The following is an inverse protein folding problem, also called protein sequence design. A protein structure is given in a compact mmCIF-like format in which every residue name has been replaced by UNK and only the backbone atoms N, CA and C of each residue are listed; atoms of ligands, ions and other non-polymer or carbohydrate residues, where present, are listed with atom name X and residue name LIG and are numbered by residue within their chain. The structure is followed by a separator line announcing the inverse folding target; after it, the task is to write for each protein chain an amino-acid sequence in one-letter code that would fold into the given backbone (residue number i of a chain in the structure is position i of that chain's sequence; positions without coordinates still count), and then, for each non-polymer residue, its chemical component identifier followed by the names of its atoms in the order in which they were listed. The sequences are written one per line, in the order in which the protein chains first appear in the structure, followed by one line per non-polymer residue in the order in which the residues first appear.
data_IF_272082570829
#
_entry.id   IF_272082570829
#
_cell.length_a   1.000
_cell.length_b   1.000
_cell.length_c   1.000
_cell.angle_alpha   90.00
_cell.angle_beta   90.00
_cell.angle_gamma   90.00
#
_symmetry.space_group_name_H-M   'P 1'
#
loop_
_entity.id
_entity.type
_entity.pdbx_description
1 polymer ?
#
# COMPACT_ATOMS: atom_id res chain seq x y z
N UNK A 1 2.24 -47.07 16.88
CA UNK A 1 4.03 -46.23 16.74
C UNK A 1 3.54 -45.33 16.30
N UNK A 2 3.92 -44.32 17.71
CA UNK A 2 3.40 -42.93 17.09
C UNK A 2 4.40 -41.81 16.67
N UNK A 3 4.25 -40.84 15.57
CA UNK A 3 5.45 -40.02 14.59
C UNK A 3 4.57 -38.56 15.00
N UNK A 4 5.08 -37.62 14.95
CA UNK A 4 4.93 -36.42 15.73
C UNK A 4 3.78 -35.24 15.31
N UNK A 5 3.22 -34.95 16.36
CA UNK A 5 2.06 -33.90 16.31
C UNK A 5 2.56 -32.48 16.67
N UNK A 6 3.33 -32.18 15.27
CA UNK A 6 4.13 -30.80 15.37
C UNK A 6 3.90 -29.68 14.73
N UNK A 7 2.98 -29.51 13.42
CA UNK A 7 2.90 -28.63 12.36
C UNK A 7 1.95 -27.48 12.57
N UNK A 8 1.42 -27.13 13.41
CA UNK A 8 -0.23 -26.87 13.54
C UNK A 8 -0.37 -24.93 13.90
N UNK A 9 0.35 -24.11 13.74
CA UNK A 9 0.74 -22.83 14.10
C UNK A 9 1.36 -21.86 13.66
N UNK A 10 0.87 -21.59 12.05
CA UNK A 10 2.28 -20.91 11.92
C UNK A 10 1.45 -19.27 10.48
N UNK A 11 0.14 -19.10 10.99
CA UNK A 11 -0.57 -17.79 9.76
C UNK A 11 -0.80 -17.03 10.75
N UNK A 12 -0.95 -17.48 12.04
CA UNK A 12 -2.41 -16.74 12.82
C UNK A 12 -1.57 -15.53 13.45
N UNK A 13 -0.05 -15.18 13.64
CA UNK A 13 1.01 -14.57 14.27
C UNK A 13 0.72 -13.13 13.41
N UNK A 14 0.66 -12.58 12.09
CA UNK A 14 0.56 -11.69 11.55
C UNK A 14 0.07 -10.35 11.95
N UNK A 15 -1.07 -10.41 12.49
CA UNK A 15 -2.02 -9.37 13.48
C UNK A 15 -1.38 -9.20 14.81
N UNK A 16 -0.88 -9.92 15.12
CA UNK A 16 -0.23 -10.02 16.89
C UNK A 16 0.58 -9.57 17.46
N UNK A 17 1.97 -9.85 16.22
CA UNK A 17 2.64 -9.43 16.95
C UNK A 17 3.23 -7.71 16.79
N UNK A 18 2.44 -7.39 15.28
CA UNK A 18 2.77 -5.55 15.46
C UNK A 18 2.00 -5.11 16.81
N UNK A 19 1.23 -5.25 17.23
CA UNK A 19 0.53 -5.17 18.97
C UNK A 19 1.64 -5.56 19.87
N UNK A 20 2.54 -6.57 20.07
CA UNK A 20 3.55 -6.91 20.88
C UNK A 20 4.56 -5.84 21.54
N UNK A 21 5.07 -5.74 20.12
CA UNK A 21 6.20 -4.39 19.99
C UNK A 21 5.74 -2.96 20.44
N UNK A 22 5.14 -2.67 19.82
CA UNK A 22 4.06 -1.34 20.55
C UNK A 22 3.58 -0.68 21.81
N UNK A 23 3.30 -2.02 22.43
CA UNK A 23 3.21 -1.83 23.73
C UNK A 23 4.67 -2.05 24.63
N UNK A 24 5.68 -2.19 24.45
CA UNK A 24 7.14 -2.34 25.34
C UNK A 24 7.63 -1.16 24.76
N UNK A 25 7.31 0.08 24.25
CA UNK A 25 7.81 1.30 24.39
C UNK A 25 7.48 2.16 25.58
N UNK A 26 6.30 1.45 26.41
CA UNK A 26 6.02 2.22 27.49
C UNK A 26 6.51 1.57 28.95
N UNK A 27 7.36 2.10 29.31
CA UNK A 27 8.09 1.75 30.37
C UNK A 27 10.07 2.25 30.54
N UNK A 28 9.55 3.92 31.00
CA UNK A 28 10.54 4.25 31.70
C UNK A 28 10.22 5.37 32.70
N UNK A 29 10.33 4.71 33.98
CA UNK A 29 9.81 5.16 35.51
C UNK A 29 10.11 6.87 35.57
N UNK A 30 9.15 7.41 36.21
CA UNK A 30 10.11 8.89 36.92
C UNK A 30 10.22 8.06 38.00
N UNK A 31 12.06 8.88 38.26
CA UNK A 31 12.35 8.71 39.58
C UNK A 31 12.39 10.33 39.89
N UNK A 32 11.73 11.04 40.77
CA UNK A 32 12.22 12.58 41.17
C UNK A 32 13.56 12.18 42.77
N UNK A 33 14.56 13.02 42.28
CA UNK A 33 15.53 13.32 43.66
C UNK A 33 15.96 14.74 43.13
N UNK A 34 15.86 15.35 44.35
CA UNK A 34 16.23 16.96 44.38
C UNK A 34 17.25 16.97 45.22
N UNK A 35 17.94 17.72 45.41
CA UNK A 35 19.61 17.84 45.23
C UNK A 35 20.56 18.35 46.77
N UNK A 36 21.57 17.87 46.25
CA UNK A 36 22.65 18.67 47.49
C UNK A 36 24.13 18.32 47.51
N UNK A 37 24.65 19.69 46.75
CA UNK A 37 26.09 20.01 47.39
C UNK A 37 27.43 19.77 46.42
N UNK A 38 28.38 20.62 46.65
CA UNK A 38 29.64 20.89 45.97
C UNK A 38 31.00 19.92 46.34
N UNK A 39 31.56 20.06 45.14
CA UNK A 39 33.11 20.39 45.40
C UNK A 39 34.02 20.60 43.96
N UNK A 40 34.33 21.68 44.30
CA UNK A 40 35.54 22.43 42.89
C UNK A 40 37.03 21.67 42.70
N UNK A 41 37.44 22.08 41.28
CA UNK A 41 39.07 22.24 41.03
C UNK A 41 39.12 21.72 39.49
N UNK A 42 39.74 22.85 38.90
CA UNK A 42 40.91 22.74 38.43
C UNK A 42 40.60 23.44 36.82
N UNK A 43 41.22 24.21 36.67
CA UNK A 43 41.84 25.31 35.67
C UNK A 43 42.55 24.99 34.94
N UNK A 44 42.39 25.20 33.52
CA UNK A 44 43.96 26.40 32.55
C UNK A 44 44.08 25.12 31.46
N UNK A 45 43.99 25.44 30.38
CA UNK A 45 43.76 27.01 29.33
C UNK A 45 44.27 27.26 28.01
N UNK A 46 43.41 28.09 27.81
CA UNK A 46 43.74 28.85 26.57
C UNK A 46 44.12 28.20 24.98
N UNK A 47 43.22 28.66 24.10
CA UNK A 47 42.65 30.08 23.32
C UNK A 47 41.74 29.92 21.89
N UNK A 48 40.48 30.77 22.52
CA UNK A 48 40.06 31.85 21.30
C UNK A 48 39.97 31.18 19.72
N UNK A 49 38.61 31.45 19.20
CA UNK A 49 38.00 31.62 17.98
C UNK A 49 37.46 30.64 16.90
N UNK A 50 36.09 30.89 17.05
CA UNK A 50 35.39 30.25 15.53
C UNK A 50 34.14 29.78 16.16
N UNK A 51 33.25 31.13 16.83
CA UNK A 51 32.19 31.32 16.65
C UNK A 51 31.81 32.26 15.60
N UNK A 52 31.26 32.15 14.52
CA UNK A 52 30.40 33.40 13.75
C UNK A 52 30.18 32.53 11.87
N UNK A 53 30.09 31.60 12.05
CA UNK A 53 29.83 30.27 10.58
C UNK A 53 28.96 29.67 9.95
N UNK A 54 28.48 29.25 11.03
CA UNK A 54 27.53 27.82 10.94
C UNK A 54 26.14 28.10 10.42
N UNK A 55 25.46 29.59 10.98
CA UNK A 55 24.21 29.84 11.54
C UNK A 55 24.00 31.04 10.01
N UNK A 56 24.85 31.23 9.16
CA UNK A 56 24.41 32.11 8.01
C UNK A 56 24.53 31.20 6.59
N UNK A 57 25.06 29.62 7.04
CA UNK A 57 24.99 29.22 5.55
C UNK A 57 23.35 28.07 5.66
N UNK A 58 22.30 28.54 6.44
CA UNK A 58 21.04 27.33 6.69
C UNK A 58 19.74 28.72 6.43
N UNK A 59 19.87 29.75 6.12
CA UNK A 59 19.22 30.66 6.55
C UNK A 59 19.06 31.06 5.11
N UNK A 60 20.04 30.48 4.07
CA UNK A 60 20.04 30.94 2.27
C UNK A 60 19.45 30.37 1.26
N UNK A 61 18.95 28.94 1.90
CA UNK A 61 17.92 27.48 0.87
C UNK A 61 16.97 27.33 0.96
N UNK A 62 16.24 28.74 1.92
CA UNK A 62 14.65 28.71 1.90
C UNK A 62 14.00 30.13 1.68
N UNK A 63 14.61 30.84 0.80
CA UNK A 63 14.05 32.65 0.50
C UNK A 63 14.06 32.77 -0.98
N UNK A 64 14.98 32.10 -1.63
CA UNK A 64 15.58 32.11 -3.42
C UNK A 64 14.23 32.07 -3.99
N UNK A 65 13.28 30.41 -3.58
CA UNK A 65 12.19 30.12 -4.33
C UNK A 65 11.22 30.40 -4.39
N UNK A 66 10.61 32.03 -4.22
CA UNK A 66 9.53 32.40 -4.46
C UNK A 66 9.65 33.91 -4.52
N UNK A 67 10.17 34.66 -5.55
CA UNK A 67 9.86 35.73 -5.89
C UNK A 67 10.27 35.30 -7.70
N UNK A 68 9.38 35.44 -8.48
CA UNK A 68 9.23 36.29 -9.66
C UNK A 68 8.99 35.55 -11.02
N UNK A 69 7.75 35.08 -11.22
CA UNK A 69 6.89 34.99 -12.18
C UNK A 69 5.40 35.64 -12.15
N UNK A 70 5.16 36.62 -12.76
CA UNK A 70 3.61 36.77 -13.02
C UNK A 70 3.30 37.26 -14.27
N UNK A 71 2.58 36.60 -14.69
CA UNK A 71 1.81 36.80 -16.51
C UNK A 71 0.64 37.77 -16.16
N UNK A 72 0.91 38.11 -17.83
CA UNK A 72 0.56 39.47 -17.93
C UNK A 72 -1.09 38.94 -18.32
N UNK A 73 -1.83 39.46 -17.52
CA UNK A 73 -3.49 39.59 -17.69
C UNK A 73 -3.73 39.69 -19.48
N UNK A 74 -4.69 38.08 -19.79
CA UNK A 74 -5.70 37.98 -20.37
C UNK A 74 -6.63 36.91 -20.47
N UNK A 75 -7.63 37.51 -19.89
CA UNK A 75 -8.81 36.62 -19.93
C UNK A 75 -9.03 35.57 -20.98
N UNK A 76 -9.37 34.15 -20.33
CA UNK A 76 -9.63 32.93 -21.26
C UNK A 76 -9.57 32.06 -20.85
N UNK A 77 -11.39 31.58 -19.99
CA UNK A 77 -11.87 30.39 -19.97
C UNK A 77 -11.00 29.56 -19.33
N UNK A 78 -10.28 29.50 -17.88
CA UNK A 78 -9.80 28.51 -17.01
C UNK A 78 -10.18 27.73 -16.13
N UNK A 79 -11.13 27.04 -17.12
CA UNK A 79 -11.97 25.97 -16.46
C UNK A 79 -11.70 24.37 -16.72
N UNK A 80 -10.32 24.12 -17.46
CA UNK A 80 -10.09 23.19 -18.74
C UNK A 80 -8.47 22.11 -18.29
N UNK A 81 -7.87 23.42 -17.03
CA UNK A 81 -6.26 23.58 -17.04
C UNK A 81 -6.08 22.65 -15.62
N UNK A 82 -6.62 22.41 -14.59
CA UNK A 82 -6.25 21.88 -13.35
C UNK A 82 -7.34 20.11 -13.71
N UNK A 83 -7.61 19.42 -14.67
CA UNK A 83 -7.20 17.91 -15.09
C UNK A 83 -6.45 17.56 -15.63
N UNK A 84 -5.00 17.91 -14.82
CA UNK A 84 -3.90 17.93 -15.17
C UNK A 84 -2.96 16.29 -14.41
N UNK A 85 -3.48 15.60 -15.43
CA UNK A 85 -2.23 14.19 -15.76
C UNK A 85 -2.96 13.45 -14.07
N UNK A 86 -3.90 12.50 -14.67
CA UNK A 86 -4.04 11.08 -14.14
C UNK A 86 -2.88 10.55 -13.72
N UNK A 87 -1.69 10.64 -14.23
CA UNK A 87 -0.10 10.09 -14.06
C UNK A 87 0.48 11.05 -13.81
N UNK A 88 1.55 10.37 -12.93
CA UNK A 88 2.92 11.24 -12.67
C UNK A 88 3.79 10.42 -13.11
N UNK A 89 5.08 11.15 -14.08
CA UNK A 89 6.59 10.72 -14.47
C UNK A 89 7.38 9.90 -13.15
N UNK A 90 7.71 8.73 -13.40
CA UNK A 90 8.38 8.39 -12.24
C UNK A 90 9.67 8.21 -12.88
N UNK A 91 11.00 8.30 -12.22
CA UNK A 91 12.30 8.92 -13.26
C UNK A 91 12.89 8.33 -12.89
N UNK A 92 13.96 7.61 -13.75
CA UNK A 92 14.66 6.42 -14.18
C UNK A 92 15.79 6.73 -12.82
N UNK A 93 15.74 5.35 -12.40
CA UNK A 93 16.94 5.47 -10.72
C UNK A 93 17.35 4.35 -10.89
N UNK A 94 18.06 3.95 -9.70
CA UNK A 94 18.33 2.39 -8.66
C UNK A 94 18.12 2.87 -7.79
N UNK A 95 17.27 1.50 -6.98
CA UNK A 95 17.03 1.14 -5.77
C UNK A 95 17.13 0.18 -4.91
N UNK A 96 17.08 -0.46 -3.50
CA UNK A 96 17.14 -1.27 -2.89
C UNK A 96 15.78 -1.92 -3.16
N UNK A 97 15.25 -2.87 -4.00
CA UNK A 97 14.32 -3.33 -3.97
C UNK A 97 13.91 -4.58 -2.76
N UNK A 98 13.51 -4.90 -1.95
CA UNK A 98 13.57 -5.63 -0.66
C UNK A 98 13.81 -5.07 0.86
N UNK A 99 14.23 -5.91 1.32
CA UNK A 99 15.06 -5.71 2.63
C UNK A 99 16.17 -6.94 3.12
N UNK A 100 17.43 -6.23 3.83
CA UNK A 100 17.79 -7.28 4.41
C UNK A 100 17.76 -7.59 6.06
N UNK A 101 16.77 -7.06 6.35
CA UNK A 101 15.64 -6.97 7.78
C UNK A 101 14.24 -7.53 7.15
N UNK A 102 14.14 -8.20 6.55
CA UNK A 102 12.57 -8.47 6.43
C UNK A 102 12.03 -9.36 7.88
N UNK A 103 10.92 -8.83 8.10
CA UNK A 103 9.64 -8.74 8.76
C UNK A 103 9.19 -10.07 8.56
N UNK A 104 8.76 -10.05 7.34
CA UNK A 104 7.53 -11.62 7.27
C UNK A 104 8.77 -12.49 6.08
N UNK A 105 10.01 -12.94 6.73
CA UNK A 105 10.62 -13.90 5.82
C UNK A 105 10.19 -15.02 4.99
N UNK A 106 8.51 -15.71 5.45
CA UNK A 106 8.21 -16.55 4.82
C UNK A 106 7.36 -15.85 2.87
N UNK A 107 7.67 -14.70 3.36
CA UNK A 107 7.05 -13.53 1.84
C UNK A 107 8.09 -13.47 0.93
N UNK A 108 9.70 -13.76 1.37
CA UNK A 108 10.30 -13.30 0.32
C UNK A 108 10.69 -12.08 -0.01
N UNK A 109 10.78 -11.40 1.56
CA UNK A 109 11.40 -10.09 1.36
C UNK A 109 12.52 -9.74 0.89
N UNK A 110 13.20 -10.75 1.26
CA UNK A 110 15.09 -10.41 0.71
C UNK A 110 15.07 -11.09 0.09
N UNK A 111 16.78 -10.88 -0.20
CA UNK A 111 17.62 -9.98 0.56
C UNK A 111 17.31 -8.87 -0.29
N UNK A 112 17.52 -7.54 0.36
CA UNK A 112 17.77 -6.36 -0.03
C UNK A 112 18.80 -6.58 -1.62
N UNK A 113 18.02 -6.06 -2.94
CA UNK A 113 18.84 -6.12 -4.09
C UNK A 113 19.02 -5.23 -4.84
N UNK A 114 19.79 -4.47 -5.76
CA UNK A 114 19.70 -3.42 -6.62
C UNK A 114 19.00 -3.77 -7.71
N UNK A 115 18.05 -2.40 -8.15
CA UNK A 115 17.46 -2.84 -9.13
C UNK A 115 17.58 -1.88 -9.69
N UNK A 116 17.31 -1.67 -11.44
CA UNK A 116 17.63 -0.45 -12.05
C UNK A 116 16.19 -0.10 -12.71
N UNK A 117 15.35 0.94 -12.76
CA UNK A 117 14.27 1.37 -13.58
C UNK A 117 14.46 2.75 -14.10
N UNK A 118 14.05 1.88 -15.16
CA UNK A 118 13.70 2.95 -16.33
C UNK A 118 13.06 4.11 -15.75
N UNK A 119 12.73 4.95 -16.82
CA UNK A 119 11.71 6.26 -17.00
C UNK A 119 10.35 5.71 -17.18
N UNK A 120 9.22 6.21 -16.70
CA UNK A 120 7.69 5.54 -16.80
C UNK A 120 6.88 6.13 -16.44
N UNK A 121 5.45 6.26 -16.26
CA UNK A 121 4.28 7.03 -15.75
C UNK A 121 3.35 5.91 -14.86
N UNK A 122 3.51 6.66 -13.92
CA UNK A 122 2.38 5.36 -12.59
C UNK A 122 1.20 6.68 -12.75
N UNK A 123 0.37 5.81 -12.72
CA UNK A 123 -0.96 6.17 -12.42
C UNK A 123 -0.96 7.11 -10.37
N UNK A 124 -1.72 8.39 -10.76
CA UNK A 124 -1.47 8.93 -9.37
C UNK A 124 -2.31 8.32 -8.41
N UNK A 125 -3.36 7.51 -8.50
CA UNK A 125 -4.73 6.99 -7.74
C UNK A 125 -4.70 5.82 -8.03
N UNK A 126 -5.15 4.80 -7.52
CA UNK A 126 -6.24 3.62 -7.25
C UNK A 126 -6.95 3.77 -8.40
N UNK A 127 -7.64 2.73 -9.15
CA UNK A 127 -8.58 2.65 -10.43
C UNK A 127 -10.06 3.25 -9.26
N UNK A 128 -10.41 4.47 -9.26
CA UNK A 128 -11.88 4.52 -8.83
C UNK A 128 -12.92 3.27 -9.63
N UNK A 129 -14.26 3.94 -8.44
CA UNK A 129 -15.59 2.91 -9.02
C UNK A 129 -15.73 3.82 -10.32
N UNK A 130 -15.75 4.92 -10.24
CA UNK A 130 -15.71 5.71 -11.58
C UNK A 130 -15.47 5.61 -12.44
N UNK A 131 -14.05 5.58 -12.73
CA UNK A 131 -13.10 4.95 -14.02
C UNK A 131 -13.33 3.28 -14.26
N UNK A 132 -13.74 2.75 -13.38
CA UNK A 132 -14.02 1.31 -13.79
C UNK A 132 -15.31 1.17 -14.37
N UNK A 133 -16.36 2.15 -14.12
CA UNK A 133 -18.11 2.41 -14.36
C UNK A 133 -17.78 3.01 -15.97
N UNK A 134 -16.90 3.42 -16.25
CA UNK A 134 -16.73 4.12 -17.66
C UNK A 134 -15.74 2.95 -18.48
N UNK A 135 -15.11 2.28 -17.93
CA UNK A 135 -14.50 0.34 -18.95
C UNK A 135 -15.78 -0.28 -18.94
N UNK A 136 -16.23 -0.29 -18.09
CA UNK A 136 -17.85 -1.58 -18.17
C UNK A 136 -18.70 -1.06 -19.48
N UNK A 137 -19.14 0.16 -19.21
CA UNK A 137 -20.11 0.72 -20.02
C UNK A 137 -19.70 1.15 -21.39
N UNK A 138 -18.39 0.93 -21.99
CA UNK A 138 -17.67 1.43 -22.96
C UNK A 138 -17.73 0.30 -23.57
N UNK A 139 -17.23 -1.23 -22.80
CA UNK A 139 -17.08 -2.38 -23.47
C UNK A 139 -18.35 -3.54 -22.88
N UNK A 140 -18.92 -3.45 -22.49
CA UNK A 140 -19.70 -4.18 -21.81
C UNK A 140 -19.35 -5.48 -20.67
N UNK A 141 -18.10 -5.46 -19.99
CA UNK A 141 -16.67 -6.12 -19.73
C UNK A 141 -18.04 -6.51 -18.13
N UNK A 142 -18.01 -8.01 -18.61
CA UNK A 142 -18.45 -8.82 -17.30
C UNK A 142 -17.46 -9.13 -16.58
N UNK A 143 -17.24 -8.94 -14.92
CA UNK A 143 -15.84 -8.92 -14.51
C UNK A 143 -15.53 -10.41 -14.07
N UNK A 144 -14.61 -11.17 -13.36
CA UNK A 144 -14.53 -12.80 -13.06
C UNK A 144 -15.18 -12.81 -11.74
N UNK A 145 -15.70 -11.94 -10.98
CA UNK A 145 -16.21 -12.00 -10.07
C UNK A 145 -17.69 -12.26 -10.12
N UNK A 146 -18.30 -11.82 -11.09
CA UNK A 146 -19.17 -11.71 -11.93
C UNK A 146 -20.22 -13.33 -12.30
N UNK A 147 -18.90 -13.84 -13.51
CA UNK A 147 -18.78 -14.97 -13.63
C UNK A 147 -19.35 -15.86 -12.99
N UNK A 148 -18.12 -16.28 -11.63
CA UNK A 148 -18.42 -16.94 -10.43
C UNK A 148 -19.21 -16.90 -9.89
N UNK A 149 -20.08 -15.93 -9.68
CA UNK A 149 -21.33 -15.24 -8.94
C UNK A 149 -21.12 -15.27 -7.33
N UNK A 150 -20.19 -15.69 -7.21
CA UNK A 150 -19.42 -15.06 -5.92
C UNK A 150 -17.75 -14.02 -5.81
N UNK A 151 -18.03 -13.65 -4.52
CA UNK A 151 -16.41 -12.73 -4.00
C UNK A 151 -16.43 -13.01 -2.63
N UNK A 152 -14.92 -12.30 -1.79
CA UNK A 152 -15.04 -12.80 -0.71
C UNK A 152 -15.11 -11.50 -0.26
N UNK A 153 -15.68 -10.97 1.11
CA UNK A 153 -16.00 -9.91 1.86
C UNK A 153 -15.74 -10.56 3.11
N UNK A 154 -15.26 -9.37 4.12
CA UNK A 154 -14.75 -9.63 5.12
C UNK A 154 -15.87 -9.41 6.21
N UNK A 155 -15.53 -10.37 7.27
CA UNK A 155 -17.19 -10.45 8.08
C UNK A 155 -17.55 -9.46 8.42
N UNK A 156 -16.42 -8.30 8.98
CA UNK A 156 -16.82 -7.41 9.40
C UNK A 156 -17.50 -5.81 8.83
N UNK A 157 -17.78 -6.25 7.85
CA UNK A 157 -18.62 -5.19 6.67
C UNK A 157 -19.94 -5.83 6.53
N UNK A 158 -20.17 -7.18 6.87
CA UNK A 158 -21.76 -7.73 6.47
C UNK A 158 -22.46 -7.09 7.07
N UNK A 159 -23.44 -7.07 6.42
CA UNK A 159 -25.15 -7.11 7.05
C UNK A 159 -25.25 -8.09 7.95
N UNK A 160 -26.10 -8.37 8.67
CA UNK A 160 -26.67 -9.38 9.48
C UNK A 160 -27.54 -10.37 8.84
N UNK A 161 -28.26 -9.87 7.49
CA UNK A 161 -28.79 -10.81 6.48
C UNK A 161 -28.18 -11.26 5.49
N UNK A 162 -26.98 -10.77 5.23
CA UNK A 162 -26.10 -11.44 4.23
C UNK A 162 -25.60 -12.69 5.19
N UNK A 163 -24.58 -12.08 5.97
CA UNK A 163 -24.10 -13.08 7.29
C UNK A 163 -24.62 -14.56 7.31
N UNK A 164 -26.46 -14.25 8.53
CA UNK A 164 -26.89 -15.63 8.04
C UNK A 164 -27.07 -16.04 7.14
N UNK A 165 -27.28 -15.97 5.63
CA UNK A 165 -26.95 -16.79 4.56
C UNK A 165 -25.61 -17.63 4.38
N UNK A 166 -24.62 -17.77 5.09
CA UNK A 166 -23.36 -17.99 4.96
C UNK A 166 -23.26 -19.10 5.73
N UNK A 167 -22.68 -20.07 5.31
CA UNK A 167 -22.26 -21.37 5.77
C UNK A 167 -20.83 -21.97 6.09
N UNK A 168 -19.67 -21.00 4.75
CA UNK A 168 -18.56 -21.33 4.74
C UNK A 168 -17.25 -20.36 4.88
N UNK A 169 -16.27 -20.48 5.51
CA UNK A 169 -15.67 -19.41 6.03
C UNK A 169 -14.34 -20.51 5.16
N UNK A 170 -13.44 -19.20 5.00
CA UNK A 170 -11.60 -19.75 4.71
C UNK A 170 -11.12 -20.20 6.07
N UNK A 171 -10.26 -21.33 6.27
CA UNK A 171 -10.14 -22.36 7.28
C UNK A 171 -9.18 -21.16 7.99
N UNK A 172 -8.00 -20.92 7.61
CA UNK A 172 -7.01 -20.18 8.01
C UNK A 172 -7.47 -18.51 7.88
N UNK A 173 -8.69 -18.09 7.70
CA UNK A 173 -9.00 -17.05 7.92
C UNK A 173 -10.85 -16.91 8.01
N UNK A 174 -10.68 -16.86 9.10
CA UNK A 174 -12.22 -17.46 9.35
C UNK A 174 -13.31 -15.91 9.24
N UNK A 175 -12.98 -14.85 9.41
CA UNK A 175 -13.15 -13.44 9.04
C UNK A 175 -13.57 -12.60 7.29
N UNK A 176 -13.01 -14.29 6.72
CA UNK A 176 -12.91 -14.06 5.54
C UNK A 176 -14.01 -14.86 4.25
N UNK A 177 -15.42 -14.46 4.08
CA UNK A 177 -16.63 -15.38 4.06
C UNK A 177 -16.81 -15.13 2.47
N UNK A 178 -17.11 -16.30 1.75
CA UNK A 178 -17.61 -16.20 -0.31
C UNK A 178 -19.00 -15.73 -0.16
N UNK A 179 -19.09 -14.39 -0.39
CA UNK A 179 -20.77 -13.77 -0.58
C UNK A 179 -20.81 -14.15 -2.15
N UNK A 180 -22.56 -14.81 -2.22
CA UNK A 180 -22.80 -14.68 -3.53
C UNK A 180 -23.56 -13.27 -3.79
N UNK A 181 -23.04 -12.60 -5.12
CA UNK A 181 -23.26 -11.66 -5.47
C UNK A 181 -22.20 -10.48 -5.62
N UNK A 182 -21.03 -10.67 -4.11
CA UNK A 182 -20.52 -9.73 -3.92
C UNK A 182 -19.62 -9.35 -5.09
N UNK A 183 -19.53 -8.38 -5.48
CA UNK A 183 -18.79 -8.28 -6.93
C UNK A 183 -18.34 -6.19 -6.87
N UNK A 184 -17.78 -6.21 -7.92
CA UNK A 184 -17.64 -4.36 -7.89
C UNK A 184 -18.71 -3.39 -8.04
N UNK A 185 -19.95 -3.43 -8.30
CA UNK A 185 -20.61 -3.02 -8.38
C UNK A 185 -21.78 -2.70 -6.52
N UNK A 186 -21.60 -4.50 -6.07
CA UNK A 186 -22.03 -4.80 -4.83
C UNK A 186 -21.02 -5.06 -4.02
N UNK A 187 -20.06 -4.33 -3.36
CA UNK A 187 -18.98 -5.09 -2.41
C UNK A 187 -19.10 -5.54 -1.55
N UNK A 188 -20.51 -5.43 -0.85
CA UNK A 188 -20.54 -6.34 0.49
C UNK A 188 -21.58 -7.39 0.32
N UNK A 189 -22.37 -7.58 -0.73
CA UNK A 189 -23.37 -8.51 -1.21
C UNK A 189 -24.45 -7.95 -2.07
N UNK A 190 -25.00 -8.42 -2.28
CA UNK A 190 -26.35 -7.94 -3.07
C UNK A 190 -27.37 -6.72 -2.49
N UNK A 191 -27.41 -6.16 -1.28
CA UNK A 191 -27.87 -5.07 -0.96
C UNK A 191 -27.06 -4.31 -0.23
N UNK A 192 -25.89 -4.24 -1.07
CA UNK A 192 -24.61 -3.29 -1.18
C UNK A 192 -24.85 -2.14 -2.17
N UNK A 193 -24.19 -1.25 -2.47
CA UNK A 193 -23.88 -0.86 -3.99
C UNK A 193 -22.93 0.32 -3.61
N UNK A 194 -22.36 1.19 -4.87
CA UNK A 194 -21.21 2.06 -4.96
C UNK A 194 -21.69 3.57 -4.94
N UNK A 195 -23.24 3.36 -5.11
CA UNK A 195 -23.50 4.96 -5.52
C UNK A 195 -22.31 6.28 -4.76
N UNK A 196 -22.62 5.96 -3.49
CA UNK A 196 -22.11 6.65 -2.22
C UNK A 196 -20.64 6.58 -2.08
N UNK A 197 -19.93 5.76 -2.93
CA UNK A 197 -18.20 5.49 -3.08
C UNK A 197 -17.65 5.48 -4.40
N UNK A 198 -18.38 6.21 -5.57
CA UNK A 198 -18.00 6.51 -6.74
C UNK A 198 -15.86 7.07 -7.20
N UNK A 199 -15.40 7.40 -6.08
CA UNK A 199 -14.37 8.34 -5.87
C UNK A 199 -13.27 7.14 -4.73
N UNK A 200 -13.81 5.97 -4.72
CA UNK A 200 -13.15 5.28 -3.79
C UNK A 200 -12.72 4.40 -4.62
N UNK A 201 -11.83 3.23 -4.43
CA UNK A 201 -11.05 2.35 -4.63
C UNK A 201 -12.16 1.21 -5.46
N UNK A 202 -11.95 0.72 -6.82
CA UNK A 202 -13.06 -0.54 -7.62
C UNK A 202 -12.18 -1.70 -6.42
N UNK A 203 -13.25 -2.72 -5.84
CA UNK A 203 -12.81 -3.51 -5.67
C UNK A 203 -13.43 -4.48 -6.28
N UNK A 204 -13.25 -6.49 -5.86
CA UNK A 204 -13.33 -7.50 -6.43
C UNK A 204 -13.11 -7.32 -7.97
N UNK A 205 -11.86 -7.07 -8.21
CA UNK A 205 -11.48 -7.10 -9.59
C UNK A 205 -10.28 -8.41 -9.43
N UNK A 206 -10.36 -8.88 -10.48
CA UNK A 206 -9.23 -10.09 -10.58
C UNK A 206 -8.17 -9.61 -11.08
N UNK A 207 -6.99 -10.42 -11.19
CA UNK A 207 -5.79 -9.90 -12.21
C UNK A 207 -6.17 -9.65 -13.67
N UNK A 208 -6.85 -10.55 -13.81
CA UNK A 208 -7.59 -10.46 -15.37
C UNK A 208 -8.90 -9.03 -15.86
N UNK A 209 -9.35 -8.73 -14.40
CA UNK A 209 -10.04 -7.79 -14.80
C UNK A 209 -9.14 -6.39 -14.94
N UNK A 210 -7.94 -6.12 -13.98
CA UNK A 210 -6.89 -5.58 -13.85
C UNK A 210 -6.22 -5.24 -15.13
N UNK A 211 -5.68 -6.34 -15.70
CA UNK A 211 -5.47 -6.10 -16.99
C UNK A 211 -6.25 -5.71 -18.08
N UNK A 212 -7.40 -6.39 -18.02
CA UNK A 212 -8.10 -6.01 -19.34
C UNK A 212 -8.64 -4.67 -19.13
N UNK A 213 -9.19 -3.46 -18.02
CA UNK A 213 -8.99 -2.69 -18.02
C UNK A 213 -7.37 -1.33 -18.26
N UNK A 214 -6.54 -1.97 -17.98
CA UNK A 214 -5.36 -1.70 -18.34
C UNK A 214 -5.39 -1.28 -19.86
N UNK A 215 -5.30 -2.30 -20.28
CA UNK A 215 -5.46 -2.53 -22.02
C UNK A 215 -5.95 -1.86 -22.47
N UNK A 216 -7.40 -1.61 -22.06
CA UNK A 216 -8.47 -0.85 -22.79
C UNK A 216 -8.12 0.83 -22.41
N UNK A 217 -7.36 0.82 -21.78
CA UNK A 217 -7.21 2.81 -21.00
C UNK A 217 -5.90 2.99 -21.73
N UNK A 218 -5.38 2.17 -22.38
CA UNK A 218 -3.81 2.13 -22.93
C UNK A 218 -2.47 1.94 -22.30
N UNK A 219 -2.47 1.47 -21.08
CA UNK A 219 -1.65 0.99 -19.98
C UNK A 219 -1.24 -0.52 -19.85
N UNK A 220 -0.62 -0.86 -18.91
CA UNK A 220 -0.15 -2.00 -18.13
C UNK A 220 -0.28 -1.86 -16.54
N UNK A 221 -0.39 -3.19 -16.03
CA UNK A 221 0.02 -3.04 -14.71
C UNK A 221 1.42 -2.63 -14.70
N UNK A 222 1.90 -2.31 -13.16
CA UNK A 222 3.43 -2.41 -13.01
C UNK A 222 3.96 -3.44 -12.43
N UNK A 223 5.21 -3.38 -13.12
CA UNK A 223 6.14 -4.77 -12.59
C UNK A 223 6.33 -4.69 -10.73
N UNK A 224 6.08 -5.56 -10.15
CA UNK A 224 6.85 -5.47 -8.95
C UNK A 224 7.62 -4.46 -7.92
N UNK A 225 8.78 -4.47 -9.14
CA UNK A 225 10.18 -3.55 -8.78
C UNK A 225 9.30 -2.06 -9.56
N UNK A 226 8.66 -1.98 -10.33
CA UNK A 226 8.23 -0.82 -10.73
C UNK A 226 7.07 0.00 -9.54
N UNK A 227 6.26 -1.01 -9.17
CA UNK A 227 5.30 -0.60 -7.33
C UNK A 227 6.17 -0.28 -6.61
N UNK A 228 7.46 -0.83 -5.91
CA UNK A 228 7.97 -0.94 -4.75
C UNK A 228 9.07 0.54 -4.53
N UNK A 229 9.36 0.93 -6.18
CA UNK A 229 10.00 1.97 -6.48
C UNK A 229 9.29 3.21 -6.30
N UNK A 230 8.43 3.24 -7.21
CA UNK A 230 6.96 4.26 -6.94
C UNK A 230 6.84 4.37 -5.42
N UNK A 231 6.11 3.12 -4.62
CA UNK A 231 5.72 3.10 -3.56
C UNK A 231 6.86 3.73 -2.46
N UNK A 232 8.33 3.55 -2.58
CA UNK A 232 9.22 4.40 -2.16
C UNK A 232 9.07 5.89 -2.02
N UNK A 233 8.84 6.83 -3.02
CA UNK A 233 8.89 8.04 -3.29
C UNK A 233 10.04 8.81 -3.10
N UNK A 234 11.07 8.08 -3.96
CA UNK A 234 12.28 8.85 -3.17
C UNK A 234 13.20 8.64 -2.47
N UNK A 235 12.86 8.06 -1.62
CA UNK A 235 13.41 7.40 -0.40
C UNK A 235 14.50 5.97 -0.33
N UNK A 236 15.30 5.99 0.24
CA UNK A 236 15.84 4.81 0.51
C UNK A 236 15.90 3.81 1.77
N UNK A 237 15.46 2.79 1.54
CA UNK A 237 15.79 2.29 3.04
C UNK A 237 14.92 2.43 4.26
N UNK A 238 13.40 2.53 3.90
CA UNK A 238 12.29 3.40 4.69
C UNK A 238 10.88 2.24 4.64
N UNK A 239 10.56 2.25 5.84
CA UNK A 239 9.47 0.91 6.07
C UNK A 239 8.37 1.14 5.41
N UNK A 240 8.09 3.09 5.28
CA UNK A 240 6.71 3.28 4.57
C UNK A 240 7.14 4.50 3.31
N UNK A 241 6.39 4.79 2.77
CA UNK A 241 6.28 5.84 1.66
C UNK A 241 7.02 7.42 2.48
N UNK A 242 6.55 7.28 3.29
CA UNK A 242 7.08 8.58 4.49
C UNK A 242 7.75 8.50 4.83
N UNK A 243 8.48 7.34 5.32
CA UNK A 243 9.88 7.25 6.62
C UNK A 243 9.20 6.04 7.62
N UNK A 244 9.70 6.10 8.54
CA UNK A 244 9.97 4.97 9.27
C UNK A 244 8.61 4.94 10.84
N UNK A 245 8.32 5.92 10.50
CA UNK A 245 7.22 6.13 12.03
C UNK A 245 5.70 5.97 11.39
N UNK A 246 5.03 5.58 11.82
CA UNK A 246 3.52 5.18 11.04
C UNK A 246 2.76 6.52 10.81
N UNK A 247 2.56 6.73 12.25
CA UNK A 247 2.01 8.27 12.74
C UNK A 247 2.95 9.60 12.79
N UNK A 248 3.77 9.99 11.87
CA UNK A 248 4.70 10.73 11.71
C UNK A 248 3.30 12.03 12.29
N UNK A 249 4.05 12.89 13.57
CA UNK A 249 3.38 13.84 13.89
C UNK A 249 1.67 13.71 14.43
N UNK A 250 1.60 12.33 14.89
CA UNK A 250 0.42 11.85 14.97
C UNK A 250 -1.01 12.19 14.35
N UNK A 251 -0.64 12.02 13.21
CA UNK A 251 -1.24 12.19 11.84
C UNK A 251 -1.47 10.56 11.40
N UNK A 252 -2.59 10.02 10.49
CA UNK A 252 -2.63 9.05 9.52
C UNK A 252 -2.15 9.36 8.08
N UNK A 253 -1.22 8.46 7.73
CA UNK A 253 -0.88 8.98 6.14
C UNK A 253 -1.36 7.95 5.58
N UNK A 254 -1.93 6.99 6.02
CA UNK A 254 -2.47 5.69 5.39
C UNK A 254 -3.94 4.89 5.86
N UNK A 255 -4.75 4.69 4.70
CA UNK A 255 -5.91 4.10 5.79
C UNK A 255 -5.82 2.22 5.91
N UNK A 256 -5.79 1.80 7.12
CA UNK A 256 -5.52 1.03 7.81
C UNK A 256 -6.39 0.14 8.86
N UNK A 257 -5.98 -0.58 9.48
CA UNK A 257 -6.90 -0.84 10.68
C UNK A 257 -6.27 -0.27 11.97
N UNK A 258 -6.84 0.13 13.09
CA UNK A 258 -7.04 0.63 14.12
C UNK A 258 -8.01 -0.39 15.22
N UNK A 259 -7.24 -0.66 15.97
CA UNK A 259 -7.98 -1.49 17.40
C UNK A 259 -7.30 -2.65 17.28
N UNK A 260 -8.55 -4.15 17.83
CA UNK A 260 -8.73 -5.30 17.75
C UNK A 260 -8.69 -5.80 16.59
N UNK A 261 -8.03 -6.10 15.96
CA UNK A 261 -8.44 -7.14 14.42
C UNK A 261 -8.46 -8.46 15.09
N UNK A 262 -9.79 -8.68 14.83
CA UNK A 262 -10.79 -8.84 13.83
C UNK A 262 -11.73 -8.26 14.20
N UNK A 263 -12.10 -8.08 15.79
CA UNK A 263 -13.22 -7.68 16.39
C UNK A 263 -13.84 -6.60 16.36
N UNK A 264 -12.64 -5.33 16.41
CA UNK A 264 -12.83 -3.86 16.47
C UNK A 264 -12.06 -2.98 15.42
N UNK A 265 -12.29 -2.34 14.61
CA UNK A 265 -11.82 -0.88 13.96
C UNK A 265 -12.35 -0.33 14.77
N UNK A 266 -11.67 0.87 15.80
CA UNK A 266 -11.48 1.94 15.76
C UNK A 266 -11.98 3.29 14.95
N UNK A 267 -11.80 3.07 14.00
CA UNK A 267 -11.83 4.30 12.72
C UNK A 267 -10.83 5.72 12.88
N UNK A 268 -9.66 5.18 13.52
CA UNK A 268 -9.29 6.82 14.12
C UNK A 268 -8.64 7.13 13.10
N UNK A 269 -8.31 6.49 11.78
CA UNK A 269 -7.85 7.18 10.53
C UNK A 269 -8.76 7.67 9.72
N UNK A 270 -9.91 7.39 10.31
CA UNK A 270 -11.60 8.22 9.34
C UNK A 270 -12.37 7.42 8.80
N UNK A 271 -11.63 5.79 8.37
CA UNK A 271 -12.24 4.92 7.78
C UNK A 271 -12.60 3.41 8.60
N UNK A 272 -13.50 2.79 8.18
CA UNK A 272 -13.85 1.53 8.36
C UNK A 272 -13.34 0.90 7.40
N UNK A 273 -13.91 0.56 6.26
CA UNK A 273 -13.78 0.12 4.86
C UNK A 273 -12.69 1.24 3.89
N UNK A 274 -13.08 1.39 2.65
CA UNK A 274 -12.53 2.03 1.89
C UNK A 274 -12.30 3.62 2.27
N UNK A 275 -11.32 4.21 1.78
CA UNK A 275 -11.18 5.88 1.39
C UNK A 275 -11.55 5.94 0.06
N UNK A 276 -11.53 7.76 -0.55
CA UNK A 276 -11.65 8.09 -1.34
C UNK A 276 -10.07 7.67 -2.12
N UNK A 277 -9.93 7.34 -3.78
CA UNK A 277 -8.75 7.51 -3.76
C UNK A 277 -7.77 8.13 -3.73
N UNK A 278 -8.33 9.73 -3.86
CA UNK A 278 -7.28 11.24 -3.10
C UNK A 278 -7.10 11.56 -1.58
N UNK A 279 -7.46 10.30 -0.75
CA UNK A 279 -7.44 10.18 0.66
C UNK A 279 -5.64 10.25 1.02
N UNK A 280 -5.47 10.77 2.54
CA UNK A 280 -4.59 10.85 2.84
C UNK A 280 -3.39 11.96 2.34
N UNK A 281 -1.79 12.06 2.94
CA UNK A 281 -0.85 12.86 2.34
C UNK A 281 -0.48 11.92 0.61
N UNK A 282 -0.20 12.63 -0.53
CA UNK A 282 1.22 12.09 -1.39
C UNK A 282 2.43 11.58 -0.85
N UNK A 283 3.16 10.53 -1.76
CA UNK A 283 4.38 10.23 -1.07
C UNK A 283 5.23 11.03 -2.38
N UNK A 284 6.59 11.28 -1.91
CA UNK A 284 7.41 12.12 -2.81
C UNK A 284 7.34 12.02 -3.84
N UNK A 285 6.68 10.93 -4.90
CA UNK A 285 6.64 11.02 -6.07
C UNK A 285 4.67 11.86 -6.48
N UNK A 286 4.57 11.89 -5.34
CA UNK A 286 2.70 12.39 -6.15
C UNK A 286 1.75 11.42 -6.09
N UNK A 287 2.23 10.40 -5.38
CA UNK A 287 1.31 8.71 -5.30
C UNK A 287 0.87 8.76 -4.25
N UNK A 288 -0.57 8.41 -4.15
CA UNK A 288 -1.76 8.22 -3.08
C UNK A 288 -2.16 7.14 -2.81
N UNK A 289 -2.46 6.77 -1.54
CA UNK A 289 -2.64 5.25 -1.01
C UNK A 289 -1.50 4.33 -1.42
N UNK A 290 -0.53 4.53 -2.04
CA UNK A 290 -0.11 2.99 -2.11
C UNK A 290 0.47 2.00 -1.32
N UNK A 291 0.14 2.29 0.14
CA UNK A 291 0.10 1.47 1.11
C UNK A 291 -1.51 1.54 1.86
N UNK A 292 -1.66 0.63 2.43
CA UNK A 292 -3.06 0.35 2.77
C UNK A 292 -3.98 0.79 1.62
N UNK A 293 -5.76 1.19 2.43
CA UNK A 293 -6.85 1.38 1.42
C UNK A 293 -7.28 0.12 0.73
N UNK A 294 -6.37 -0.26 -0.44
CA UNK A 294 -6.96 -1.73 -1.24
C UNK A 294 -5.32 -2.43 -1.43
N UNK A 295 -5.50 -3.49 -1.80
CA UNK A 295 -4.30 -4.18 -2.58
C UNK A 295 -4.41 -3.85 -4.02
N UNK A 296 -2.94 -3.91 -4.07
CA UNK A 296 -2.74 -3.39 -5.80
C UNK A 296 -1.94 -4.59 -6.74
N UNK A 297 -2.54 -5.05 -7.67
CA UNK A 297 -2.06 -5.95 -8.13
C UNK A 297 -0.84 -5.38 -9.36
N UNK A 298 0.35 -6.57 -9.38
CA UNK A 298 1.72 -6.20 -10.46
C UNK A 298 1.63 -7.17 -11.42
N UNK A 299 2.65 -7.23 -12.19
CA UNK A 299 2.19 -7.79 -13.58
C UNK A 299 2.85 -9.17 -13.35
N UNK A 300 3.80 -9.12 -12.07
CA UNK A 300 4.93 -10.31 -12.16
C UNK A 300 4.44 -11.72 -11.21
N UNK A 301 4.76 -13.05 -11.59
CA UNK A 301 4.69 -14.07 -10.89
C UNK A 301 5.58 -13.78 -9.56
N UNK A 302 4.52 -14.71 -8.58
CA UNK A 302 4.98 -14.76 -7.17
C UNK A 302 5.77 -15.57 -7.27
N UNK A 303 7.03 -14.87 -6.48
CA UNK A 303 7.79 -15.67 -6.26
C UNK A 303 8.95 -15.52 -4.91
N UNK A 304 9.53 -16.21 -3.99
CA UNK A 304 9.92 -16.20 -2.86
C UNK A 304 11.49 -16.03 -2.84
N UNK A 305 12.25 -16.49 -3.57
CA UNK A 305 13.88 -16.64 -4.20
C UNK A 305 14.25 -15.85 -5.23
N UNK A 306 14.48 -14.87 -4.33
CA UNK A 306 15.63 -13.65 -4.79
C UNK A 306 17.15 -14.15 -4.85
N UNK A 307 17.86 -13.85 -5.76
CA UNK A 307 19.18 -13.31 -5.94
C UNK A 307 19.39 -12.14 -5.51
N UNK A 308 20.89 -11.97 -4.71
CA UNK A 308 21.20 -10.35 -4.60
C UNK A 308 21.90 -9.52 -5.82
N UNK A 309 22.43 -10.23 -7.10
CA UNK A 309 22.47 -9.41 -8.26
C UNK A 309 21.70 -8.39 -8.10
N UNK A 310 22.76 -7.47 -8.65
CA UNK A 310 22.25 -6.54 -9.32
C UNK A 310 20.74 -6.58 -10.96
N UNK A 311 19.89 -6.29 -10.97
CA UNK A 311 18.90 -6.54 -12.02
C UNK A 311 18.66 -4.93 -12.48
N UNK A 312 17.70 -5.45 -14.05
CA UNK A 312 17.29 -4.17 -14.74
C UNK A 312 15.93 -5.10 -14.76
N UNK A 313 14.90 -3.69 -14.21
CA UNK A 313 13.24 -4.17 -14.80
C UNK A 313 13.03 -4.02 -15.83
N UNK A 314 12.41 -5.05 -16.14
CA UNK A 314 12.37 -4.96 -17.88
C UNK A 314 11.42 -4.24 -18.34
N UNK A 315 12.61 -2.81 -19.34
CA UNK A 315 11.44 -2.10 -19.90
C UNK A 315 10.08 -2.57 -21.03
N UNK A 316 9.34 -2.70 -20.50
CA UNK A 316 8.04 -2.95 -21.63
C UNK A 316 7.62 -1.54 -22.27
N UNK A 317 7.67 -2.19 -23.37
CA UNK A 317 7.03 -0.66 -24.63
C UNK A 317 5.84 0.28 -24.16
N UNK A 318 5.08 -0.14 -23.36
CA UNK A 318 3.98 0.52 -22.79
C UNK A 318 4.69 1.41 -21.84
N UNK A 319 5.03 2.72 -21.55
CA UNK A 319 5.68 3.26 -20.42
C UNK A 319 4.45 3.95 -19.60
N UNK A 320 3.28 3.42 -19.47
CA UNK A 320 2.17 3.87 -18.50
C UNK A 320 1.43 2.43 -17.68
N UNK A 321 1.36 3.19 -16.17
CA UNK A 321 1.24 1.91 -15.55
C UNK A 321 0.12 2.20 -14.58
N UNK A 322 -0.10 1.20 -14.14
CA UNK A 322 -1.73 1.31 -13.31
C UNK A 322 -1.62 -0.03 -12.14
N UNK A 323 -2.30 0.04 -11.26
CA UNK A 323 -2.75 -0.21 -10.45
C UNK A 323 -3.89 -0.57 -10.11
N UNK A 324 -4.35 -1.71 -10.13
CA UNK A 324 -5.90 -2.32 -10.17
C UNK A 324 -6.24 -3.31 -8.54
N UNK A 325 -7.02 -3.61 -8.60
CA UNK A 325 -7.34 -3.97 -7.02
C UNK A 325 -7.91 -5.14 -6.66
N UNK A 326 -8.00 -6.28 -5.28
CA UNK A 326 -8.80 -6.70 -5.23
C UNK A 326 -8.95 -7.16 -3.72
N UNK A 327 -9.98 -8.33 -3.15
CA UNK A 327 -9.78 -8.80 -2.01
C UNK A 327 -9.98 -10.05 -1.89
N UNK A 328 -9.31 -10.37 -1.37
CA UNK A 328 -8.75 -11.81 -0.95
C UNK A 328 -8.16 -12.22 0.69
N UNK A 329 -8.27 -13.57 1.03
CA UNK A 329 -8.83 -13.98 2.03
C UNK A 329 -7.47 -15.29 1.32
N UNK A 330 -6.03 -14.87 1.99
CA UNK A 330 -5.22 -15.71 2.02
C UNK A 330 -5.60 -17.30 2.33
N UNK A 331 -6.05 -18.39 1.85
CA UNK A 331 -5.99 -19.50 2.48
C UNK A 331 -5.45 -20.87 1.63
N UNK A 332 -4.49 -21.50 1.63
CA UNK A 332 -4.22 -22.59 1.11
C UNK A 332 -4.50 -24.11 2.46
N UNK A 333 -4.92 -24.93 2.14
CA UNK A 333 -4.63 -26.51 1.91
C UNK A 333 -6.41 -27.19 1.53
N UNK A 334 -6.65 -26.59 0.41
CA UNK A 334 -7.63 -27.11 -0.88
C UNK A 334 -8.37 -26.55 -1.79
N UNK A 335 -7.68 -26.17 -2.99
CA UNK A 335 -8.01 -26.01 -4.12
C UNK A 335 -9.40 -25.08 -4.18
N UNK A 336 -8.87 -23.91 -5.24
CA UNK A 336 -9.89 -23.07 -5.84
C UNK A 336 -9.42 -23.15 -7.21
N UNK A 337 -9.71 -23.61 -7.95
CA UNK A 337 -8.96 -23.85 -9.21
C UNK A 337 -9.27 -22.53 -10.49
N UNK A 338 -8.62 -21.65 -10.15
CA UNK A 338 -7.82 -20.92 -11.65
C UNK A 338 -6.70 -20.96 -12.48
N UNK A 339 -7.42 -23.01 -12.88
CA UNK A 339 -6.45 -22.99 -13.52
C UNK A 339 -7.15 -24.05 -14.56
N UNK A 340 -7.59 -23.55 -16.02
CA UNK A 340 -8.45 -24.89 -16.63
C UNK A 340 -6.60 -25.82 -16.82
N UNK A 341 -7.45 -26.60 -17.28
CA UNK A 341 -6.22 -28.23 -17.18
C UNK A 341 -5.34 -28.29 -17.87
N UNK A 342 -3.93 -27.98 -16.93
CA UNK A 342 -2.68 -28.38 -17.46
C UNK A 342 -1.69 -28.10 -16.05
N UNK A 343 -0.63 -28.93 -15.42
CA UNK A 343 -0.05 -29.63 -14.64
C UNK A 343 0.51 -28.17 -13.64
N UNK A 344 0.58 -27.58 -12.58
CA UNK A 344 1.66 -26.61 -11.77
C UNK A 344 0.85 -25.50 -11.16
N UNK A 345 0.19 -25.31 -9.76
CA UNK A 345 -0.08 -23.77 -9.40
C UNK A 345 0.43 -22.93 -9.29
N UNK A 346 0.28 -21.76 -10.46
CA UNK A 346 1.35 -21.02 -10.48
C UNK A 346 0.72 -19.26 -9.92
N UNK A 347 0.78 -18.56 -9.31
CA UNK A 347 0.70 -17.46 -8.17
C UNK A 347 1.06 -16.38 -8.97
N UNK A 348 0.01 -15.25 -9.25
CA UNK A 348 0.43 -13.63 -9.33
C UNK A 348 0.73 -12.90 -8.08
N UNK A 349 1.76 -11.91 -8.06
CA UNK A 349 2.53 -11.34 -7.25
C UNK A 349 1.45 -10.37 -6.27
N UNK A 350 1.31 -10.51 -5.30
CA UNK A 350 0.19 -9.78 -4.10
C UNK A 350 1.51 -8.73 -3.22
N UNK A 351 1.54 -7.76 -3.03
CA UNK A 351 2.76 -6.92 -1.89
C UNK A 351 1.55 -6.40 -1.39
N UNK A 352 1.82 -6.80 -0.32
CA UNK A 352 1.40 -6.32 1.34
C UNK A 352 2.83 -5.07 1.68
N UNK A 353 2.26 -4.08 2.10
CA UNK A 353 3.25 -2.70 2.54
C UNK A 353 2.11 -2.53 3.68
N UNK A 354 2.35 -3.55 4.75
CA UNK A 354 1.76 -3.07 6.48
C UNK A 354 1.98 -1.36 6.45
#
# INVERSE_FOLDING_TARGET
MAAPRHSLLRVIYTCWLLWLRSAECLDDSEEEGKPGEEEDQGACGCSNSRANGAERAAQKYSLEANVSQQPNDRRGDDRSKNEGMKMVPIPAGVFTMGTDEPIIKQDGEGPGRRVHIGHFFMDRYEVSNAEFEKFVNATGYVTEAERFGDSFVFEGMLSKEVKNGIQQAVAIAPWWLPVKGANWKHPEGPDSHILKRLDHPVLHVSWNDAVAFCSWAGKRLPTEAEWEYSCRGGLENRLFPWGNKLHPNSQHYANIWQGEFPRSNTEEDGYKGTAPVTAFPPNGYGLYNIVGNAWEWTSDWWEINHSADETYSPIQYCHQVLAMHYTLAQGNENRMLLADLTEEPLFKTEIAVY
#
